data_IF_519748295020
#
_entry.id   IF_519748295020
#
_cell.length_a   1.000
_cell.length_b   1.000
_cell.length_c   1.000
_cell.angle_alpha   90.00
_cell.angle_beta   90.00
_cell.angle_gamma   90.00
#
_symmetry.space_group_name_H-M   'P 1'
#
loop_
_entity.id
_entity.type
_entity.pdbx_description
1 polymer ?
#
# COMPACT_ATOMS: atom_id res chain seq x y z
N UNK A 1 20.96 17.62 -19.19
CA UNK A 1 19.71 16.32 -19.84
C UNK A 1 18.46 16.22 -19.33
N UNK A 2 17.71 16.66 -19.67
CA UNK A 2 16.48 16.58 -19.94
C UNK A 2 16.02 14.75 -19.43
N UNK A 3 15.52 14.41 -18.31
CA UNK A 3 15.08 13.22 -18.04
C UNK A 3 14.27 13.01 -19.00
N UNK A 4 13.72 11.78 -19.79
CA UNK A 4 13.51 11.39 -21.06
C UNK A 4 12.08 11.65 -19.97
N UNK A 5 10.36 11.64 -21.07
CA UNK A 5 9.20 11.52 -20.30
C UNK A 5 8.79 10.64 -21.12
N UNK A 6 7.09 10.00 -21.12
CA UNK A 6 6.87 9.06 -22.45
C UNK A 6 5.94 10.55 -22.59
N UNK A 7 5.37 10.29 -24.14
CA UNK A 7 4.48 11.35 -24.75
C UNK A 7 3.36 11.77 -24.26
N UNK A 8 2.68 12.90 -24.73
CA UNK A 8 1.66 13.47 -24.04
C UNK A 8 0.59 12.63 -24.29
N UNK A 9 0.03 11.98 -25.31
CA UNK A 9 -0.66 11.08 -25.17
C UNK A 9 -1.05 10.16 -24.28
N UNK A 10 0.62 9.72 -24.22
CA UNK A 10 0.51 8.11 -23.39
C UNK A 10 0.10 8.81 -21.44
N UNK A 11 0.88 10.11 -21.49
CA UNK A 11 0.53 10.65 -20.28
C UNK A 11 -0.76 10.62 -19.82
N UNK A 12 -1.28 11.47 -20.86
CA UNK A 12 -2.76 11.14 -20.42
C UNK A 12 -3.70 10.49 -20.13
N UNK A 13 -2.87 8.69 -21.04
CA UNK A 13 -4.05 8.17 -20.35
C UNK A 13 -3.58 7.25 -19.31
N UNK A 14 -2.23 7.66 -18.72
CA UNK A 14 -1.41 6.87 -17.53
C UNK A 14 -2.34 7.34 -16.73
N UNK A 15 -2.87 8.92 -16.25
CA UNK A 15 -3.86 9.50 -15.55
C UNK A 15 -5.24 9.35 -15.69
N UNK A 16 -5.56 8.96 -16.69
CA UNK A 16 -7.18 8.21 -16.79
C UNK A 16 -6.86 7.04 -16.20
N UNK A 17 -5.85 6.15 -16.50
CA UNK A 17 -5.93 4.89 -15.76
C UNK A 17 -5.73 4.50 -14.22
N UNK A 18 -4.71 5.81 -13.72
CA UNK A 18 -4.47 6.17 -12.33
C UNK A 18 -5.62 6.90 -11.39
N UNK A 19 -6.45 7.61 -11.97
CA UNK A 19 -7.47 8.32 -10.84
C UNK A 19 -8.65 7.48 -11.41
N UNK A 20 -8.73 6.53 -12.90
CA UNK A 20 -10.16 5.24 -12.16
C UNK A 20 -9.75 4.05 -11.49
N UNK A 21 -8.45 3.89 -10.90
CA UNK A 21 -8.01 3.27 -10.27
C UNK A 21 -8.19 3.88 -9.13
N UNK A 22 -7.91 4.92 -8.85
CA UNK A 22 -7.88 5.50 -7.27
C UNK A 22 -9.44 5.93 -6.53
N UNK A 23 -10.20 5.26 -7.74
CA UNK A 23 -11.62 5.73 -7.73
C UNK A 23 -12.58 4.06 -7.18
N UNK A 24 -11.80 2.66 -7.69
CA UNK A 24 -12.32 1.69 -7.71
C UNK A 24 -11.24 0.64 -8.18
N UNK A 25 -10.24 0.36 -7.13
CA UNK A 25 -8.87 -0.63 -7.58
C UNK A 25 -9.32 -1.60 -8.68
N UNK A 26 -8.19 -1.91 -10.08
CA UNK A 26 -8.42 -2.07 -10.92
C UNK A 26 -8.61 -1.64 -11.87
N UNK A 27 -10.06 -0.38 -12.08
CA UNK A 27 -10.49 -0.11 -12.97
C UNK A 27 -9.83 0.52 -14.01
N UNK A 28 -8.45 1.00 -13.92
CA UNK A 28 -7.50 1.48 -14.96
C UNK A 28 -6.97 0.54 -15.52
N UNK A 29 -7.27 -0.43 -15.21
CA UNK A 29 -6.53 -1.67 -16.61
C UNK A 29 -7.48 -1.77 -17.67
N UNK A 30 -8.47 -1.22 -17.71
CA UNK A 30 -9.44 -1.09 -18.62
C UNK A 30 -8.98 -0.43 -20.35
N UNK A 31 -8.67 0.56 -19.29
CA UNK A 31 -7.85 1.70 -20.63
C UNK A 31 -6.94 1.03 -21.54
N UNK A 32 -6.36 0.24 -21.26
CA UNK A 32 -5.77 -1.25 -21.95
C UNK A 32 -6.67 -2.63 -22.29
N UNK A 33 -7.57 -2.57 -22.03
CA UNK A 33 -8.34 -3.70 -21.90
C UNK A 33 -8.09 -5.02 -21.56
N UNK A 34 -7.38 -4.66 -20.28
CA UNK A 34 -6.89 -5.85 -19.48
C UNK A 34 -7.62 -6.03 -18.91
N UNK A 35 -8.99 -7.04 -18.98
CA UNK A 35 -9.92 -7.18 -18.03
C UNK A 35 -9.34 -8.05 -16.72
N UNK A 36 -8.53 -9.19 -17.25
CA UNK A 36 -8.21 -10.43 -16.32
C UNK A 36 -7.67 -9.32 -15.09
N UNK A 37 -6.43 -8.42 -15.63
CA UNK A 37 -5.75 -7.39 -14.13
C UNK A 37 -7.04 -6.66 -13.39
N UNK A 38 -7.74 -5.82 -14.41
CA UNK A 38 -8.75 -5.21 -13.48
C UNK A 38 -9.88 -6.25 -12.41
N UNK A 39 -9.76 -7.42 -12.97
CA UNK A 39 -11.00 -8.16 -11.86
C UNK A 39 -9.95 -8.84 -10.79
N UNK A 40 -8.79 -9.33 -11.00
CA UNK A 40 -7.50 -10.07 -10.00
C UNK A 40 -8.10 -8.89 -9.04
N UNK A 41 -7.19 -6.91 -9.67
CA UNK A 41 -6.81 -5.96 -8.07
C UNK A 41 -8.50 -6.02 -7.61
N UNK A 42 -9.59 -5.45 -8.78
CA UNK A 42 -10.79 -5.44 -7.59
C UNK A 42 -11.20 -6.60 -6.94
N UNK A 43 -10.99 -7.71 -6.88
CA UNK A 43 -11.46 -8.76 -6.26
C UNK A 43 -10.49 -8.79 -5.03
N UNK A 44 -8.78 -9.00 -5.43
CA UNK A 44 -8.01 -8.83 -4.08
C UNK A 44 -8.61 -7.60 -3.42
N UNK A 45 -8.56 -6.46 -3.78
CA UNK A 45 -8.65 -5.15 -2.47
C UNK A 45 -10.29 -5.18 -2.22
N UNK A 46 -11.00 -5.61 -2.61
CA UNK A 46 -12.62 -6.06 -2.08
C UNK A 46 -12.81 -7.23 -0.94
N UNK A 47 -12.04 -8.30 -1.65
CA UNK A 47 -11.65 -9.23 -0.77
C UNK A 47 -11.18 -8.83 0.67
N UNK A 48 -10.15 -8.33 0.73
CA UNK A 48 -8.85 -8.08 1.57
C UNK A 48 -9.81 -6.75 2.71
N UNK A 49 -10.40 -5.88 1.83
CA UNK A 49 -11.06 -4.90 2.57
C UNK A 49 -12.74 -5.53 3.18
N UNK A 50 -12.94 -6.52 2.91
CA UNK A 50 -14.51 -6.51 3.48
C UNK A 50 -14.02 -7.78 4.62
N UNK A 51 -13.46 -9.00 4.32
CA UNK A 51 -12.98 -9.60 4.91
C UNK A 51 -12.22 -9.26 6.48
N UNK A 52 -11.33 -8.40 5.92
CA UNK A 52 -10.39 -6.98 7.40
C UNK A 52 -11.59 -6.35 7.87
N UNK A 53 -12.73 -5.85 7.20
CA UNK A 53 -13.62 -5.82 8.30
C UNK A 53 -14.66 -5.93 8.93
N UNK A 54 -14.68 -7.73 8.66
CA UNK A 54 -15.62 -8.81 8.91
C UNK A 54 -14.99 -9.34 10.24
N UNK A 55 -13.74 -9.54 10.26
CA UNK A 55 -12.52 -10.31 11.01
C UNK A 55 -12.72 -8.95 12.35
N UNK A 56 -12.08 -8.19 11.62
CA UNK A 56 -12.09 -6.71 13.29
C UNK A 56 -13.88 -6.32 13.56
N UNK A 57 -14.60 -6.60 13.83
CA UNK A 57 -15.80 -6.28 13.47
C UNK A 57 -16.23 -4.84 13.31
N UNK A 58 -15.35 -4.16 12.07
CA UNK A 58 -15.29 -3.38 11.72
C UNK A 58 -14.92 -1.61 12.90
N UNK A 59 -14.24 -2.56 13.58
CA UNK A 59 -13.21 -1.37 14.79
C UNK A 59 -12.45 -0.47 14.23
N UNK A 60 -12.03 -0.59 12.57
CA UNK A 60 -11.31 -0.08 11.75
C UNK A 60 -11.95 1.32 11.78
N UNK A 61 -13.24 1.21 12.11
CA UNK A 61 -14.22 2.52 11.56
C UNK A 61 -13.88 3.72 12.77
N UNK A 62 -13.87 2.99 13.83
CA UNK A 62 -13.48 4.38 15.28
C UNK A 62 -12.57 5.29 15.19
N UNK A 63 -11.59 4.72 14.20
CA UNK A 63 -10.49 5.57 13.56
C UNK A 63 -10.31 6.92 12.75
N UNK A 64 -11.67 6.60 12.02
CA UNK A 64 -12.09 7.18 10.77
C UNK A 64 -13.46 8.03 11.09
N UNK A 65 -13.57 8.82 10.44
CA UNK A 65 -13.97 9.88 10.38
C UNK A 65 -14.70 10.83 9.34
N UNK A 66 -15.98 11.41 9.43
CA UNK A 66 -16.54 11.60 8.21
C UNK A 66 -16.05 13.01 7.90
N UNK A 67 -15.91 13.54 6.63
CA UNK A 67 -16.19 15.04 5.94
C UNK A 67 -16.86 15.69 5.57
N UNK A 68 -17.40 16.47 5.66
CA UNK A 68 -18.66 17.00 4.84
C UNK A 68 -18.65 18.71 5.21
N UNK A 69 -20.17 18.57 4.67
CA UNK A 69 -20.57 20.15 4.66
C UNK A 69 -21.48 20.76 5.31
N UNK A 70 -21.62 20.37 6.67
CA UNK A 70 -23.03 20.88 7.57
C UNK A 70 -23.37 19.64 7.80
N UNK A 71 -24.79 19.22 7.91
CA UNK A 71 -25.39 18.23 8.63
C UNK A 71 -24.76 16.57 7.12
N UNK A 72 -24.30 16.96 6.05
CA UNK A 72 -24.07 16.73 4.44
C UNK A 72 -23.08 15.34 4.89
N UNK A 73 -23.43 14.00 5.06
CA UNK A 73 -22.28 13.55 4.90
C UNK A 73 -21.36 13.15 3.87
N UNK A 74 -20.25 13.67 3.26
CA UNK A 74 -19.46 13.46 2.27
C UNK A 74 -18.50 12.37 1.97
N UNK A 75 -17.04 12.29 2.37
CA UNK A 75 -16.13 11.18 2.48
C UNK A 75 -15.93 10.71 3.91
N UNK A 76 -15.84 9.37 3.80
CA UNK A 76 -15.30 8.98 5.19
C UNK A 76 -14.02 8.92 4.97
N UNK A 77 -13.00 9.05 6.15
CA UNK A 77 -11.48 9.50 5.63
C UNK A 77 -10.96 7.92 7.03
N UNK A 78 -10.45 7.59 6.37
CA UNK A 78 -10.02 6.04 7.58
C UNK A 78 -8.53 5.57 6.42
N UNK A 79 -7.54 5.43 7.48
CA UNK A 79 -6.15 5.11 7.32
C UNK A 79 -5.44 3.93 7.32
N UNK A 80 -4.28 3.15 6.44
CA UNK A 80 -5.25 3.42 4.87
C UNK A 80 -5.26 3.39 4.26
N UNK A 81 -7.34 2.34 4.31
CA UNK A 81 -8.28 1.93 3.79
C UNK A 81 -9.09 2.72 2.74
N UNK A 82 -8.89 4.00 2.87
CA UNK A 82 -9.06 5.14 2.02
C UNK A 82 -8.94 5.13 0.62
N UNK A 83 -7.57 4.29 0.66
CA UNK A 83 -6.87 4.25 -1.14
C UNK A 83 -7.63 3.49 -1.78
N UNK A 84 -8.36 2.57 -1.14
CA UNK A 84 -9.73 1.80 -1.40
C UNK A 84 -10.98 2.43 -1.58
N UNK A 85 -11.05 3.50 -2.41
CA UNK A 85 -11.94 4.83 -2.16
C UNK A 85 -13.14 4.09 -1.99
N UNK A 86 -13.92 3.78 -3.53
CA UNK A 86 -15.33 3.40 -2.80
C UNK A 86 -15.21 2.29 -2.62
N UNK A 87 -15.01 1.20 -2.13
CA UNK A 87 -14.69 0.10 -1.17
C UNK A 87 -14.99 0.61 0.29
N UNK A 88 -14.40 1.69 0.69
CA UNK A 88 -14.26 2.00 2.16
C UNK A 88 -15.36 3.24 2.26
N UNK A 89 -15.73 3.99 1.05
CA UNK A 89 -17.19 5.12 1.21
C UNK A 89 -18.30 3.79 1.32
N UNK A 90 -18.55 2.57 0.54
CA UNK A 90 -19.56 2.13 0.81
C UNK A 90 -19.61 1.23 2.20
N UNK A 91 -18.08 0.63 2.39
CA UNK A 91 -18.42 -0.02 3.60
C UNK A 91 -18.91 0.61 4.67
N UNK A 92 -18.26 2.46 5.00
CA UNK A 92 -18.73 3.08 6.08
C UNK A 92 -19.62 3.44 6.29
N UNK A 93 -21.03 3.32 4.61
CA UNK A 93 -22.39 3.47 5.15
C UNK A 93 -23.02 2.23 5.59
N UNK A 94 -22.68 0.92 5.27
CA UNK A 94 -23.15 -0.38 5.90
C UNK A 94 -22.84 -0.77 7.05
N UNK A 95 -21.44 -0.92 7.09
CA UNK A 95 -20.93 -1.23 8.48
C UNK A 95 -20.85 -0.82 9.44
N UNK A 96 -21.30 -0.84 10.80
CA UNK A 96 -21.18 -0.02 12.49
C UNK A 96 -19.65 -1.02 13.00
N UNK A 97 -19.11 -0.47 13.57
CA UNK A 97 -17.90 -0.73 14.82
C UNK A 97 -19.04 -1.44 15.71
N UNK A 98 -18.54 -2.73 16.40
CA UNK A 98 -19.04 -3.76 17.13
C UNK A 98 -18.93 -2.48 18.86
N UNK A 99 -17.33 -2.08 18.36
CA UNK A 99 -17.22 -1.18 19.98
C UNK A 99 -17.80 0.38 20.07
N UNK A 100 -18.29 0.92 18.79
CA UNK A 100 -19.22 2.16 18.65
C UNK A 100 -17.93 3.02 19.44
N UNK A 101 -16.96 3.39 18.92
CA UNK A 101 -15.80 4.34 18.97
C UNK A 101 -15.48 3.98 20.67
N UNK A 102 -15.33 2.49 20.85
CA UNK A 102 -14.71 2.48 22.07
C UNK A 102 -15.61 2.28 23.35
N UNK A 103 -17.09 2.53 23.15
CA UNK A 103 -18.15 2.95 24.13
C UNK A 103 -18.27 1.47 24.81
N UNK A 104 -18.06 0.41 23.48
CA UNK A 104 -18.72 -1.30 24.38
C UNK A 104 -17.21 -1.97 23.51
N UNK A 105 -16.20 -1.74 24.81
CA UNK A 105 -14.78 -2.89 24.25
C UNK A 105 -15.36 -4.16 24.56
N UNK A 106 -15.06 -4.68 23.55
CA UNK A 106 -15.36 -6.29 23.26
C UNK A 106 -13.95 -7.38 22.92
N UNK A 107 -14.28 -8.52 23.14
CA UNK A 107 -12.94 -9.28 22.61
C UNK A 107 -12.99 -9.89 21.15
N UNK A 108 -12.37 -9.45 20.00
CA UNK A 108 -12.73 -10.41 19.02
C UNK A 108 -10.78 -10.96 18.67
N UNK A 109 -11.32 -12.26 18.31
CA UNK A 109 -10.75 -13.21 18.62
C UNK A 109 -9.64 -12.99 16.78
N UNK A 110 -9.98 -12.17 16.15
CA UNK A 110 -9.11 -12.20 14.84
C UNK A 110 -8.89 -10.68 14.55
N UNK A 111 -8.93 -9.96 15.53
CA UNK A 111 -8.97 -8.26 15.40
C UNK A 111 -7.70 -8.38 14.46
N UNK A 112 -6.30 -8.49 15.42
CA UNK A 112 -5.02 -8.01 14.64
C UNK A 112 -4.90 -8.38 13.26
N UNK A 113 -5.51 -9.74 12.65
CA UNK A 113 -5.75 -10.10 11.16
C UNK A 113 -6.39 -9.14 10.31
N UNK A 114 -7.61 -8.54 11.02
CA UNK A 114 -8.75 -8.08 9.90
C UNK A 114 -8.41 -6.35 10.06
N UNK A 115 -7.53 -5.77 10.98
CA UNK A 115 -6.96 -4.90 10.75
C UNK A 115 -5.49 -4.86 9.76
N UNK A 116 -4.90 -5.39 9.69
CA UNK A 116 -4.23 -6.21 8.53
C UNK A 116 -4.39 -6.21 7.28
N UNK A 117 -5.59 -6.90 7.08
CA UNK A 117 -6.59 -7.14 5.79
C UNK A 117 -6.97 -5.61 5.15
N UNK A 118 -7.90 -5.04 6.12
CA UNK A 118 -8.44 -3.93 5.95
C UNK A 118 -7.02 -2.72 5.29
N UNK A 119 -6.48 -2.58 6.02
CA UNK A 119 -4.76 -1.74 5.59
C UNK A 119 -4.60 -2.31 4.28
N UNK A 120 -3.87 -3.36 4.67
CA UNK A 120 -3.23 -4.03 3.14
C UNK A 120 -4.46 -3.33 2.16
N UNK A 121 -5.69 -3.70 2.01
CA UNK A 121 -6.52 -3.33 0.84
C UNK A 121 -6.03 -1.94 0.19
N UNK A 122 -6.21 -1.11 1.34
CA UNK A 122 -5.55 0.40 0.68
C UNK A 122 -4.27 0.85 0.06
N UNK A 123 -3.31 0.20 0.85
CA UNK A 123 -2.19 -0.28 0.41
C UNK A 123 -2.02 -0.58 -1.07
N UNK A 124 -2.45 -1.76 -1.11
CA UNK A 124 -2.89 -2.57 -2.49
C UNK A 124 -3.29 -1.87 -3.43
N UNK A 125 -4.36 -0.73 -3.08
CA UNK A 125 -5.51 -0.09 -4.23
C UNK A 125 -4.06 0.92 -5.06
N UNK A 126 -2.94 1.64 -3.90
CA UNK A 126 -2.40 2.23 -4.37
C UNK A 126 -1.54 1.85 -5.61
N UNK A 127 -0.91 0.55 -5.40
CA UNK A 127 -0.21 -0.50 -6.35
C UNK A 127 -0.72 -1.02 -7.82
N UNK A 128 -2.48 -0.69 -7.36
CA UNK A 128 -2.81 -1.66 -8.27
C UNK A 128 -3.15 -0.26 -9.86
N UNK A 129 -2.62 1.34 -9.11
CA UNK A 129 -3.32 2.34 -9.68
C UNK A 129 -1.82 2.39 -10.35
N UNK A 130 -0.44 1.91 -9.78
CA UNK A 130 0.62 2.23 -10.26
C UNK A 130 0.93 1.23 -11.36
N UNK A 131 0.68 -0.10 -11.03
CA UNK A 131 0.68 -1.17 -12.13
C UNK A 131 -0.49 -1.04 -13.23
N UNK A 132 -1.43 -0.43 -13.41
CA UNK A 132 -2.23 -0.11 -14.42
C UNK A 132 -1.30 1.31 -15.12
N UNK A 133 -1.13 2.08 -14.39
CA UNK A 133 -0.40 2.96 -15.56
C UNK A 133 1.24 2.02 -16.21
N UNK A 134 1.45 1.68 -15.20
CA UNK A 134 2.76 0.52 -16.17
C UNK A 134 2.04 -0.20 -17.31
N UNK A 135 1.07 -0.55 -17.25
CA UNK A 135 0.47 -1.08 -17.84
C UNK A 135 0.24 -0.74 -19.86
N UNK A 136 -0.03 0.73 -19.19
CA UNK A 136 -0.46 1.62 -20.26
C UNK A 136 0.31 1.94 -21.14
N UNK A 137 1.69 2.06 -20.18
CA UNK A 137 3.31 2.60 -20.41
C UNK A 137 3.63 1.82 -21.62
N UNK A 138 3.18 -0.17 -20.96
CA UNK A 138 3.48 -0.94 -22.11
C UNK A 138 2.97 -1.46 -23.15
N UNK A 139 1.86 -0.79 -23.25
CA UNK A 139 0.86 -1.13 -24.36
C UNK A 139 0.90 -0.16 -25.30
N UNK A 140 1.60 0.96 -25.15
CA UNK A 140 1.60 1.97 -26.16
C UNK A 140 3.30 2.06 -26.40
N UNK A 141 3.99 1.93 -25.36
CA UNK A 141 5.54 1.66 -26.38
C UNK A 141 5.80 0.70 -25.67
N UNK A 142 5.55 -0.46 -26.46
CA UNK A 142 5.68 -1.73 -26.84
C UNK A 142 7.40 -2.27 -26.47
N UNK A 143 8.22 -2.76 -24.80
CA UNK A 143 9.53 -2.82 -25.07
C UNK A 143 9.57 -4.14 -25.08
N UNK A 144 9.81 -5.21 -25.79
CA UNK A 144 10.39 -6.61 -25.36
C UNK A 144 11.50 -6.82 -24.22
N UNK A 145 11.48 -7.75 -23.29
CA UNK A 145 12.23 -8.31 -22.46
C UNK A 145 12.77 -6.78 -21.36
N UNK A 146 11.96 -5.79 -21.93
CA UNK A 146 12.20 -4.73 -20.04
C UNK A 146 11.13 -5.04 -19.08
N UNK A 147 11.97 -4.27 -17.82
CA UNK A 147 10.68 -4.83 -16.89
C UNK A 147 9.63 -4.06 -16.89
N UNK A 148 8.66 -3.80 -16.57
CA UNK A 148 7.55 -2.76 -16.35
C UNK A 148 7.23 -1.98 -15.23
N UNK A 149 7.33 -1.09 -15.05
CA UNK A 149 7.82 -0.12 -13.82
C UNK A 149 6.83 -0.24 -13.02
N UNK A 150 5.39 -0.34 -13.43
CA UNK A 150 4.06 -1.50 -12.35
C UNK A 150 5.34 -2.45 -11.50
N UNK A 151 5.26 -3.22 -12.28
CA UNK A 151 6.18 -4.57 -11.43
C UNK A 151 6.93 -4.09 -10.68
N UNK A 152 7.96 -3.12 -11.47
CA UNK A 152 8.78 -2.99 -10.42
C UNK A 152 8.51 -1.97 -8.97
N UNK A 153 7.56 -1.63 -9.00
CA UNK A 153 6.86 -0.82 -7.83
C UNK A 153 6.45 -2.08 -7.28
N UNK A 154 5.33 -2.36 -7.77
CA UNK A 154 5.00 -3.67 -7.17
C UNK A 154 5.64 -4.63 -6.26
N UNK A 155 6.97 -5.48 -6.92
CA UNK A 155 7.66 -5.88 -6.38
C UNK A 155 8.69 -5.24 -5.18
N UNK A 156 8.78 -4.16 -4.53
CA UNK A 156 9.21 -3.15 -3.86
C UNK A 156 8.23 -3.09 -2.77
N UNK A 157 6.97 -3.19 -3.28
CA UNK A 157 5.93 -3.47 -1.88
C UNK A 157 6.02 -4.99 -1.18
N UNK A 158 6.07 -5.75 -2.23
CA UNK A 158 6.32 -7.38 -1.64
C UNK A 158 7.33 -7.64 -0.46
N UNK A 159 8.58 -6.80 -1.21
CA UNK A 159 9.87 -6.84 -0.68
C UNK A 159 10.53 -5.94 -0.45
N UNK A 160 11.20 -5.00 0.25
CA UNK A 160 11.88 -3.70 0.33
C UNK A 160 12.91 -4.11 -0.54
N UNK A 161 12.93 -3.10 -1.70
CA UNK A 161 14.95 -3.42 -2.65
C UNK A 161 14.20 -4.64 -4.06
N UNK A 162 13.16 -5.27 -3.75
CA UNK A 162 13.21 -6.53 -5.02
C UNK A 162 13.02 -5.85 -6.00
N UNK A 163 12.35 -4.65 -5.96
CA UNK A 163 12.02 -3.87 -7.79
C UNK A 163 13.51 -3.29 -8.26
N UNK A 164 14.39 -3.13 -7.03
CA UNK A 164 15.80 -2.32 -7.89
C UNK A 164 16.10 -3.88 -8.59
N UNK A 165 16.20 -5.08 -7.57
CA UNK A 165 16.60 -6.61 -8.24
C UNK A 165 16.54 -6.46 -9.50
N UNK A 166 15.03 -6.73 -9.73
CA UNK A 166 14.52 -7.35 -11.11
C UNK A 166 14.91 -5.81 -12.24
N UNK A 167 14.83 -4.68 -11.76
CA UNK A 167 15.54 -4.13 -12.62
C UNK A 167 17.33 -3.90 -13.30
N UNK A 168 17.78 -5.26 -12.56
CA UNK A 168 19.11 -5.24 -12.63
C UNK A 168 20.30 -4.16 -11.56
N UNK A 169 19.41 -3.81 -11.01
CA UNK A 169 20.17 -2.50 -9.77
C UNK A 169 20.45 -3.19 -8.63
N UNK A 170 21.30 -4.37 -8.45
CA UNK A 170 21.38 -5.03 -7.07
C UNK A 170 22.05 -4.14 -5.78
N UNK A 171 22.90 -4.21 -6.30
CA UNK A 171 24.01 -3.24 -5.36
C UNK A 171 22.67 -2.06 -4.59
N UNK A 172 21.77 -1.77 -5.01
CA UNK A 172 20.52 -0.70 -4.41
C UNK A 172 19.57 -1.29 -3.99
N UNK A 173 19.36 -2.31 -4.46
CA UNK A 173 18.37 -3.16 -3.84
C UNK A 173 19.03 -3.66 -2.68
N UNK A 174 20.31 -4.19 -2.24
CA UNK A 174 20.62 -4.67 -1.01
C UNK A 174 21.00 -3.59 -0.26
N UNK A 175 21.43 -2.34 -0.54
CA UNK A 175 21.66 -1.34 0.00
C UNK A 175 20.30 -0.52 0.70
N UNK A 176 19.67 -0.52 -0.25
CA UNK A 176 18.39 0.50 0.20
C UNK A 176 16.99 -0.75 0.98
N UNK A 177 16.88 -1.67 0.28
CA UNK A 177 16.15 -2.80 0.81
C UNK A 177 16.63 -3.18 1.85
N UNK A 178 17.88 -3.48 2.27
CA UNK A 178 18.53 -3.61 3.46
C UNK A 178 18.28 -3.25 4.64
N UNK A 179 18.65 -1.37 4.49
CA UNK A 179 18.36 -0.34 5.07
C UNK A 179 17.00 -0.47 5.68
N UNK A 180 15.66 -0.33 4.58
CA UNK A 180 14.41 -0.76 5.23
C UNK A 180 14.32 -1.88 5.89
N UNK A 181 14.46 -3.03 5.63
CA UNK A 181 14.68 -3.84 6.29
C UNK A 181 15.03 -3.82 8.03
N UNK A 182 16.22 -3.45 7.64
CA UNK A 182 16.71 -3.18 9.46
C UNK A 182 16.22 -2.53 10.10
N UNK A 183 16.34 -1.04 9.66
CA UNK A 183 15.63 -0.01 10.35
C UNK A 183 13.58 -0.56 10.87
N UNK A 184 12.99 -1.56 10.14
CA UNK A 184 12.36 -2.10 10.19
C UNK A 184 12.64 -2.94 11.59
N UNK A 185 13.26 -3.89 11.54
CA UNK A 185 13.33 -4.96 12.52
C UNK A 185 13.84 -4.41 13.85
N UNK A 186 14.57 -3.29 14.03
CA UNK A 186 15.89 -2.74 14.98
C UNK A 186 14.07 -1.92 15.68
N UNK A 187 13.19 -1.08 14.77
CA UNK A 187 12.31 -0.94 15.17
C UNK A 187 11.04 -1.78 16.20
N UNK A 188 10.86 -3.02 15.46
CA UNK A 188 9.92 -3.59 16.06
C UNK A 188 10.96 -4.11 17.13
N UNK A 189 11.98 -4.73 17.30
CA UNK A 189 12.78 -5.20 18.39
C UNK A 189 12.65 -3.96 19.58
N UNK A 190 13.24 -2.67 19.24
CA UNK A 190 13.08 -1.87 20.21
C UNK A 190 11.65 -1.64 21.40
N UNK A 191 10.31 -1.83 20.10
CA UNK A 191 9.08 -2.04 20.62
C UNK A 191 8.61 -3.71 20.51
N UNK A 192 9.39 -4.32 21.24
CA UNK A 192 9.09 -5.49 22.18
C UNK A 192 8.12 -6.58 21.08
N UNK A 193 8.47 -5.99 19.75
CA UNK A 193 7.47 -6.82 18.60
C UNK A 193 6.21 -6.40 18.60
N UNK A 194 5.57 -5.82 19.38
CA UNK A 194 4.35 -5.07 20.28
C UNK A 194 3.77 -3.96 19.43
N UNK A 195 4.47 -3.20 18.52
CA UNK A 195 4.43 -1.77 18.22
C UNK A 195 3.63 -1.30 16.69
N UNK A 196 3.41 -2.85 16.07
CA UNK A 196 2.45 -2.89 14.85
C UNK A 196 1.27 -3.15 15.14
N UNK A 197 0.54 -2.18 15.72
CA UNK A 197 -0.64 -2.51 16.58
C UNK A 197 -1.97 -1.03 16.30
N UNK A 198 -2.79 -1.51 15.38
CA UNK A 198 -3.66 -0.05 14.96
C UNK A 198 -4.35 0.48 16.70
N UNK A 199 -4.57 -0.73 17.42
CA UNK A 199 -5.44 -0.07 18.34
C UNK A 199 -4.51 1.08 19.30
N UNK A 200 -3.49 0.67 19.49
CA UNK A 200 -2.15 1.39 20.33
C UNK A 200 -2.02 2.85 19.48
N UNK A 201 -1.61 2.43 18.10
CA UNK A 201 -0.79 3.23 17.34
C UNK A 201 -1.25 3.77 15.92
N UNK A 202 -2.84 4.11 15.84
CA UNK A 202 -3.11 4.23 14.50
C UNK A 202 -2.73 4.99 13.43
N UNK A 203 -1.87 6.21 13.65
CA UNK A 203 -1.58 6.74 12.95
C UNK A 203 -0.33 6.26 12.81
N UNK A 204 0.68 5.89 13.38
CA UNK A 204 1.90 5.52 13.08
C UNK A 204 1.50 4.16 11.98
N UNK A 205 0.88 3.64 12.22
CA UNK A 205 0.29 1.65 12.09
C UNK A 205 -0.08 2.20 10.62
N UNK A 206 -0.79 3.31 10.11
CA UNK A 206 -0.96 3.33 8.56
C UNK A 206 0.50 3.76 7.85
N UNK A 207 1.51 4.02 8.22
CA UNK A 207 2.64 4.30 7.92
C UNK A 207 3.35 3.51 7.89
N UNK A 208 3.67 2.28 8.78
CA UNK A 208 4.47 1.18 8.91
C UNK A 208 3.41 -0.14 7.46
N UNK A 209 1.80 0.51 7.24
CA UNK A 209 1.12 -0.68 6.62
C UNK A 209 1.90 -0.20 5.49
N UNK A 210 2.71 0.88 4.79
CA UNK A 210 3.63 0.59 3.30
C UNK A 210 4.98 0.32 3.35
N UNK A 211 5.16 -0.67 4.37
CA UNK A 211 6.59 -1.33 4.45
C UNK A 211 6.14 -2.94 3.45
N UNK A 212 4.86 -3.08 3.53
CA UNK A 212 4.12 -3.81 2.19
C UNK A 212 4.57 -5.33 2.62
N UNK A 213 4.54 -6.46 2.07
CA UNK A 213 4.37 -8.09 1.85
C UNK A 213 4.95 -8.53 3.46
N UNK A 214 6.59 -7.93 3.08
CA UNK A 214 7.12 -8.10 4.12
C UNK A 214 7.14 -8.16 5.75
N UNK A 215 6.80 -6.65 5.68
CA UNK A 215 6.22 -5.65 7.07
C UNK A 215 4.68 -6.54 7.43
N UNK A 216 3.80 -7.13 6.72
CA UNK A 216 2.36 -7.44 7.09
C UNK A 216 2.79 -8.90 7.35
N UNK A 217 3.69 -9.90 6.89
CA UNK A 217 4.30 -11.09 7.17
C UNK A 217 4.77 -10.84 9.17
N UNK A 218 5.74 -10.31 9.57
CA UNK A 218 6.23 -10.05 10.52
C UNK A 218 4.90 -9.47 11.67
N UNK A 219 4.48 -8.84 10.86
CA UNK A 219 3.20 -8.26 12.09
C UNK A 219 2.06 -9.51 12.12
N UNK A 220 2.10 -10.73 11.40
CA UNK A 220 1.06 -11.41 11.58
C UNK A 220 1.83 -12.55 12.74
N UNK A 221 3.04 -12.87 12.61
CA UNK A 221 3.84 -13.62 13.17
C UNK A 221 4.03 -12.97 14.87
N UNK A 222 4.19 -11.99 14.57
CA UNK A 222 4.17 -10.76 15.72
C UNK A 222 3.01 -11.00 16.70
N UNK A 223 1.53 -10.75 15.77
CA UNK A 223 0.20 -11.07 16.00
C UNK A 223 -0.30 -11.47 17.32
N UNK A 224 -0.31 -10.94 18.54
CA UNK A 224 -0.60 -11.65 20.24
C UNK A 224 0.58 -11.05 20.87
N UNK A 225 1.80 -10.49 20.47
CA UNK A 225 2.58 -9.90 21.23
C UNK A 225 2.34 -8.80 22.13
N UNK A 226 2.27 -8.55 23.36
CA UNK A 226 1.57 -7.73 24.33
C UNK A 226 2.95 -6.98 24.63
N UNK A 227 2.73 -5.52 25.29
CA UNK A 227 3.46 -4.85 25.98
C UNK A 227 3.20 -6.02 28.00
N UNK A 228 4.24 -5.87 28.15
CA UNK A 228 4.31 -6.51 29.58
C UNK A 228 4.31 -5.69 30.84
N UNK A 229 5.23 -4.70 30.30
CA UNK A 229 6.50 -3.67 30.65
C UNK A 229 6.08 -2.40 29.77
N UNK A 230 6.27 -0.81 30.40
CA UNK A 230 6.82 0.27 29.62
C UNK A 230 8.24 -0.26 29.22
N UNK A 231 8.34 -0.12 27.84
CA UNK A 231 9.66 -0.27 27.17
C UNK A 231 10.00 0.93 26.72
N UNK A 232 11.29 1.48 27.57
CA UNK A 232 12.21 2.69 27.50
C UNK A 232 12.54 3.10 26.19
N UNK A 233 12.27 2.34 24.77
CA UNK A 233 12.53 2.73 23.44
C UNK A 233 11.30 2.48 22.51
N UNK A 234 10.17 2.52 23.04
CA UNK A 234 8.72 2.33 22.71
C UNK A 234 9.12 3.35 21.15
N UNK A 235 8.85 4.49 21.71
CA UNK A 235 8.80 5.44 20.75
C UNK A 235 9.77 5.74 19.55
N UNK A 236 10.74 5.25 19.61
CA UNK A 236 12.28 5.16 18.92
C UNK A 236 11.67 3.77 17.99
N UNK A 237 11.59 2.91 18.31
CA UNK A 237 10.47 1.85 17.93
C UNK A 237 9.81 1.79 16.97
N UNK A 238 8.39 2.34 17.12
CA UNK A 238 7.47 3.33 16.31
C UNK A 238 8.26 4.10 15.31
N UNK A 239 9.31 4.98 15.57
CA UNK A 239 9.24 5.76 14.66
C UNK A 239 10.58 5.30 13.37
N UNK A 240 11.12 4.54 14.14
CA UNK A 240 11.55 3.42 13.18
C UNK A 240 11.03 2.52 11.72
N UNK A 241 9.91 1.99 12.63
CA UNK A 241 9.15 0.83 11.82
C UNK A 241 8.23 1.78 10.98
N UNK A 242 7.28 3.20 11.33
CA UNK A 242 6.58 4.06 10.31
C UNK A 242 7.92 4.28 9.43
N UNK A 243 8.63 4.89 9.84
CA UNK A 243 9.70 5.49 8.83
C UNK A 243 10.05 4.72 7.70
N UNK A 244 10.20 3.07 8.30
CA UNK A 244 10.69 2.35 7.53
C UNK A 244 9.72 2.10 6.01
N UNK A 245 8.59 2.25 6.64
CA UNK A 245 7.34 1.88 6.06
C UNK A 245 7.09 2.76 4.90
N UNK A 246 7.58 4.05 5.43
CA UNK A 246 7.31 5.09 4.34
C UNK A 246 8.55 5.36 3.58
N UNK A 247 9.72 5.20 3.64
CA UNK A 247 11.39 4.78 2.89
C UNK A 247 10.77 3.49 1.80
N UNK A 248 9.91 2.59 2.39
CA UNK A 248 9.77 1.85 1.45
C UNK A 248 8.68 2.43 0.38
N UNK A 249 7.91 3.32 0.05
CA UNK A 249 7.02 3.82 -0.66
C UNK A 249 8.26 4.54 -1.68
N UNK A 250 9.13 5.22 -1.50
CA UNK A 250 10.61 6.26 -1.69
C UNK A 250 11.08 5.22 -2.69
N UNK A 251 11.41 4.29 -2.31
CA UNK A 251 12.56 3.01 -3.07
C UNK A 251 11.37 2.27 -4.04
N UNK A 252 10.04 1.90 -3.57
CA UNK A 252 8.87 1.50 -4.87
C UNK A 252 8.96 2.94 -6.26
N UNK A 253 8.83 4.23 -5.75
CA UNK A 253 9.07 5.14 -6.74
C UNK A 253 10.27 5.34 -7.35
N UNK A 254 11.65 5.28 -6.35
CA UNK A 254 12.47 4.95 -7.47
C UNK A 254 12.69 4.08 -8.15
N UNK A 255 12.19 2.83 -7.71
CA UNK A 255 12.17 1.47 -9.09
C UNK A 255 11.71 1.77 -9.69
N UNK A 256 10.10 2.27 -9.78
CA UNK A 256 9.40 2.55 -10.79
C UNK A 256 9.88 3.77 -11.98
N UNK A 257 10.53 4.53 -10.95
CA UNK A 257 11.18 5.65 -12.40
C UNK A 257 12.43 5.16 -12.46
N UNK A 258 13.39 4.39 -12.67
CA UNK A 258 14.33 3.78 -12.50
C UNK A 258 14.08 2.53 -14.10
N UNK A 259 13.07 1.78 -13.84
CA UNK A 259 11.73 0.88 -14.79
C UNK A 259 11.79 1.71 -15.93
N UNK A 260 10.97 3.04 -15.56
CA UNK A 260 10.58 3.72 -16.91
C UNK A 260 11.82 4.92 -17.54
N UNK A 261 12.73 5.27 -17.10
CA UNK A 261 13.90 5.62 -17.56
C UNK A 261 14.59 4.24 -18.98
N UNK A 262 14.92 3.16 -18.42
CA UNK A 262 15.52 2.01 -18.59
C UNK A 262 14.09 1.54 -19.83
N UNK A 263 12.84 2.02 -19.79
CA UNK A 263 12.06 1.85 -20.76
C UNK A 263 12.01 2.92 -21.86
N UNK A 264 12.49 3.84 -21.69
CA UNK A 264 12.42 4.84 -22.56
C UNK A 264 13.47 5.34 -23.48
N UNK A 265 14.47 5.26 -22.63
CA UNK A 265 15.92 4.94 -23.42
C UNK A 265 16.31 3.81 -24.29
N UNK A 266 15.41 2.61 -24.19
CA UNK A 266 15.68 1.61 -25.34
C UNK A 266 14.91 2.05 -26.61
N UNK A 267 13.87 3.45 -26.46
CA UNK A 267 13.15 3.91 -27.97
C UNK A 267 14.47 4.92 -28.51
N UNK A 268 15.48 5.68 -27.89
CA UNK A 268 16.12 6.07 -28.51
C UNK A 268 17.46 5.32 -29.25
N UNK A 269 17.50 4.30 -28.60
CA UNK A 269 18.58 3.44 -29.91
C UNK A 269 18.01 2.55 -30.74
N UNK A 270 17.10 2.89 -31.08
CA UNK A 270 16.00 1.95 -32.22
C UNK A 270 16.38 2.99 -33.44
N UNK A 271 16.14 4.14 -33.31
CA UNK A 271 15.81 5.34 -34.30
C UNK A 271 17.37 5.42 -34.56
#
# INVERSE_FOLDING_TARGET
MESPAPPEDTRQRIGLAVGLSILLPGLGHLVVRRRAWCLFWFLLCQLTLFAGLLLAGATQFDYGRWFGLGAVRGIFVVLPEVANFLGTQVAAQILHSVENGGADPTWIPYRDLGHLLSGASGVLACFAAAHAAGQVLAADLPRPGRRNPGTAALASLLLPGLGHWLVGRRFKAVLLGGTVLGLFLLGMALGGFADFDRQRHPYYWAGQMFGGGAFWLVALAAAGARFTEVLRFMDAGLLFTTSAGLFNVILALDAWRRAEDDWLAAGEEEV
#
